data_IF_579136523190
#
_entry.id   IF_579136523190
#
_cell.length_a   1.000
_cell.length_b   1.000
_cell.length_c   1.000
_cell.angle_alpha   90.00
_cell.angle_beta   90.00
_cell.angle_gamma   90.00
#
_symmetry.space_group_name_H-M   'P 1'
#
loop_
_entity.id
_entity.type
_entity.pdbx_description
1 polymer ?
#
# COMPACT_ATOMS: atom_id res chain seq x y z
N UNK A 1 -16.60 -28.69 43.23
CA UNK A 1 -18.24 -27.57 43.11
C UNK A 1 -19.20 -28.63 42.87
N UNK A 2 -19.20 -29.71 42.48
CA UNK A 2 -20.13 -30.50 42.66
C UNK A 2 -20.39 -31.77 44.04
N UNK A 3 -19.00 -31.43 44.76
CA UNK A 3 -18.85 -31.78 46.25
C UNK A 3 -19.38 -30.88 47.16
N UNK A 4 -19.74 -29.79 47.14
CA UNK A 4 -19.77 -28.51 47.96
C UNK A 4 -21.43 -27.92 47.84
N UNK A 5 -22.14 -28.75 46.17
CA UNK A 5 -23.43 -28.11 45.87
C UNK A 5 -23.77 -26.86 45.92
N UNK A 6 -22.31 -25.74 45.45
CA UNK A 6 -22.71 -24.09 45.34
C UNK A 6 -22.89 -24.27 43.96
N UNK A 7 -24.51 -23.65 43.71
CA UNK A 7 -24.14 -22.84 42.38
C UNK A 7 -23.69 -21.58 42.02
N UNK A 8 -23.35 -21.24 40.51
CA UNK A 8 -22.73 -19.94 40.34
C UNK A 8 -23.13 -18.76 40.96
N UNK A 9 -24.22 -18.40 41.14
CA UNK A 9 -24.93 -17.40 41.78
C UNK A 9 -24.26 -17.90 43.37
N UNK A 10 -24.30 -18.23 44.15
CA UNK A 10 -23.80 -18.35 45.71
C UNK A 10 -22.20 -18.01 45.58
N UNK A 11 -21.54 -18.41 44.48
CA UNK A 11 -20.33 -18.51 43.93
C UNK A 11 -20.10 -16.32 43.86
N UNK A 12 -20.77 -15.89 43.12
CA UNK A 12 -20.79 -14.46 42.76
C UNK A 12 -21.39 -13.64 44.07
N UNK A 13 -22.38 -14.42 44.47
CA UNK A 13 -22.46 -13.73 46.20
C UNK A 13 -21.56 -14.08 47.09
N UNK A 14 -20.30 -14.70 47.50
CA UNK A 14 -19.88 -15.03 48.09
C UNK A 14 -18.32 -13.96 47.67
N UNK A 15 -18.67 -12.96 46.61
CA UNK A 15 -17.63 -12.66 46.25
C UNK A 15 -16.40 -13.54 45.82
N UNK A 16 -16.51 -14.82 45.43
CA UNK A 16 -15.46 -15.58 44.82
C UNK A 16 -15.43 -15.43 43.49
N UNK A 17 -16.60 -15.58 42.84
CA UNK A 17 -16.45 -15.33 41.29
C UNK A 17 -16.46 -13.30 41.19
N UNK A 18 -15.80 -12.41 40.55
CA UNK A 18 -15.88 -10.93 40.63
C UNK A 18 -15.93 -11.17 39.17
N UNK A 19 -17.03 -9.95 38.45
CA UNK A 19 -16.79 -9.88 37.21
C UNK A 19 -15.84 -9.68 36.29
N UNK A 20 -15.16 -8.92 36.35
CA UNK A 20 -13.59 -8.53 36.01
C UNK A 20 -13.22 -10.48 35.85
N UNK A 21 -13.18 -11.15 36.86
CA UNK A 21 -12.23 -12.37 36.64
C UNK A 21 -13.10 -13.43 35.69
N UNK A 22 -14.85 -13.44 36.18
CA UNK A 22 -15.32 -14.10 35.09
C UNK A 22 -15.33 -13.55 33.51
N UNK A 23 -14.99 -12.59 32.91
CA UNK A 23 -15.45 -12.40 31.54
C UNK A 23 -14.40 -12.58 31.17
N UNK A 24 -12.71 -13.04 31.74
CA UNK A 24 -11.24 -13.24 31.56
C UNK A 24 -11.62 -14.31 30.95
N UNK A 25 -12.07 -15.26 31.26
CA UNK A 25 -12.55 -16.87 30.99
C UNK A 25 -13.44 -16.82 29.95
N UNK A 26 -14.73 -16.15 29.83
CA UNK A 26 -15.43 -16.05 28.86
C UNK A 26 -14.81 -15.91 27.41
N UNK A 27 -14.93 -17.13 26.15
CA UNK A 27 -14.45 -16.77 24.89
C UNK A 27 -14.75 -15.50 24.43
N UNK A 28 -13.66 -14.93 23.84
CA UNK A 28 -14.18 -13.95 23.22
C UNK A 28 -13.65 -12.39 23.48
N UNK A 29 -13.24 -12.59 24.88
CA UNK A 29 -12.64 -11.38 25.90
C UNK A 29 -11.80 -10.95 26.65
N UNK A 30 -10.84 -12.20 26.27
CA UNK A 30 -9.26 -12.25 26.73
C UNK A 30 -8.84 -13.28 25.52
N UNK A 31 -7.71 -12.71 24.65
CA UNK A 31 -7.02 -13.59 23.95
C UNK A 31 -5.84 -14.39 24.69
N UNK A 32 -5.80 -13.87 25.95
CA UNK A 32 -4.92 -15.17 26.90
C UNK A 32 -5.74 -16.34 27.90
N UNK A 33 -6.76 -16.06 27.68
CA UNK A 33 -7.41 -17.14 28.64
C UNK A 33 -8.33 -17.90 28.07
N UNK A 34 -8.61 -17.84 26.62
CA UNK A 34 -8.98 -18.60 25.53
C UNK A 34 -8.61 -20.21 25.80
N UNK A 35 -7.39 -20.16 26.38
CA UNK A 35 -6.45 -21.66 26.47
C UNK A 35 -6.38 -21.88 24.88
N UNK A 36 -5.13 -20.50 24.95
CA UNK A 36 -4.11 -20.60 23.75
C UNK A 36 -4.86 -20.62 22.00
N UNK A 37 -4.28 -20.95 21.25
CA UNK A 37 -4.71 -21.03 19.46
C UNK A 37 -4.32 -22.37 19.27
N UNK A 38 -5.36 -23.59 19.31
CA UNK A 38 -4.93 -24.52 19.02
C UNK A 38 -4.99 -24.18 17.74
N UNK A 39 -4.25 -25.59 16.94
CA UNK A 39 -3.47 -25.24 15.30
C UNK A 39 -4.79 -25.87 14.23
N UNK A 40 -5.63 -24.78 13.87
CA UNK A 40 -6.67 -24.24 12.56
C UNK A 40 -7.71 -23.92 13.48
N UNK A 41 -7.92 -23.63 14.48
CA UNK A 41 -9.08 -22.32 14.97
C UNK A 41 -9.30 -21.32 14.59
N UNK A 42 -10.08 -20.80 14.02
CA UNK A 42 -10.09 -19.47 13.62
C UNK A 42 -11.18 -18.52 14.87
N UNK A 43 -10.18 -18.22 15.45
CA UNK A 43 -10.96 -17.06 16.64
C UNK A 43 -10.00 -16.00 16.84
N UNK A 44 -10.70 -14.84 17.38
CA UNK A 44 -10.29 -13.61 17.55
C UNK A 44 -8.98 -14.04 18.37
N UNK A 45 -7.64 -13.32 18.06
CA UNK A 45 -6.64 -13.21 18.53
C UNK A 45 -5.09 -14.27 18.10
N UNK A 46 -6.50 -15.34 17.39
CA UNK A 46 -5.70 -16.42 16.53
C UNK A 46 -5.09 -16.29 15.04
N UNK A 47 -3.96 -15.63 14.74
CA UNK A 47 -4.35 -15.68 13.45
C UNK A 47 -3.07 -16.85 13.21
N UNK A 48 -3.60 -17.61 11.58
CA UNK A 48 -2.72 -18.81 11.19
C UNK A 48 -1.76 -18.20 11.62
N UNK A 49 -0.71 -19.14 11.57
CA UNK A 49 0.56 -19.23 11.26
C UNK A 49 1.26 -18.95 9.83
N UNK A 50 1.94 -17.93 10.01
CA UNK A 50 2.16 -16.73 9.36
C UNK A 50 3.46 -17.29 8.83
N UNK A 51 3.79 -17.56 6.83
CA UNK A 51 5.37 -17.50 6.99
C UNK A 51 6.27 -16.12 6.85
N UNK A 52 7.30 -15.79 7.25
CA UNK A 52 7.77 -14.66 7.31
C UNK A 52 8.05 -14.32 5.59
N UNK A 53 8.07 -13.05 5.22
CA UNK A 53 8.63 -12.82 3.80
C UNK A 53 10.35 -13.29 3.84
N UNK A 54 10.36 -13.81 3.14
CA UNK A 54 12.19 -14.46 2.72
C UNK A 54 12.41 -13.08 1.46
N UNK A 55 11.71 -12.87 0.81
CA UNK A 55 11.77 -12.57 -0.90
C UNK A 55 12.84 -11.02 -0.59
N UNK A 56 14.07 -10.99 -1.63
CA UNK A 56 14.79 -9.57 -1.22
C UNK A 56 13.85 -8.46 -1.95
N UNK A 57 14.26 -7.67 -1.35
CA UNK A 57 13.40 -6.12 -1.87
C UNK A 57 14.19 -5.58 -3.13
N UNK A 58 13.25 -5.53 -4.43
CA UNK A 58 14.06 -5.36 -5.90
C UNK A 58 14.34 -3.69 -5.61
N UNK A 59 15.53 -3.17 -5.75
CA UNK A 59 16.06 -1.99 -5.97
C UNK A 59 15.94 -1.53 -6.80
N UNK A 60 15.01 -1.09 -7.40
CA UNK A 60 14.89 0.39 -8.62
C UNK A 60 16.61 0.74 -9.40
N UNK A 61 16.66 0.46 -10.75
CA UNK A 61 18.20 0.72 -11.06
C UNK A 61 17.79 1.89 -11.27
N UNK A 62 19.51 2.33 -11.18
CA UNK A 62 19.78 3.95 -11.71
C UNK A 62 19.82 4.51 -12.98
N UNK A 63 18.63 5.22 -13.65
CA UNK A 63 18.52 5.33 -15.25
C UNK A 63 19.29 6.30 -15.30
N UNK A 64 20.01 6.13 -16.68
CA UNK A 64 20.59 6.95 -17.32
C UNK A 64 20.22 7.86 -17.85
N UNK A 65 21.45 9.19 -17.40
CA UNK A 65 21.21 10.44 -18.27
C UNK A 65 20.89 10.22 -19.83
N UNK A 66 19.80 11.31 -20.41
CA UNK A 66 19.31 11.17 -21.60
C UNK A 66 19.80 12.64 -21.96
N UNK A 67 20.11 12.74 -23.64
CA UNK A 67 19.91 13.87 -24.28
C UNK A 67 18.52 14.69 -23.89
N UNK A 68 18.49 16.39 -23.98
CA UNK A 68 16.81 16.67 -24.37
C UNK A 68 16.52 16.67 -25.50
N UNK A 69 16.90 15.92 -26.52
CA UNK A 69 16.57 15.87 -27.98
C UNK A 69 15.91 14.79 -28.15
N UNK A 70 15.92 13.82 -26.71
CA UNK A 70 15.04 12.31 -27.09
C UNK A 70 13.81 12.59 -26.13
N UNK A 71 13.31 13.75 -26.20
CA UNK A 71 12.54 14.37 -25.24
C UNK A 71 11.22 14.98 -25.91
N UNK A 72 10.25 14.58 -26.50
CA UNK A 72 9.31 15.05 -27.03
C UNK A 72 7.44 14.46 -26.98
N UNK A 73 6.95 15.96 -26.35
CA UNK A 73 7.34 17.06 -26.86
C UNK A 73 9.03 17.50 -25.80
N UNK A 74 9.32 18.57 -25.82
CA UNK A 74 10.71 18.92 -24.96
C UNK A 74 9.70 19.23 -23.88
N UNK A 75 10.96 19.30 -22.51
CA UNK A 75 10.54 19.28 -21.19
C UNK A 75 10.57 21.17 -20.90
N UNK A 76 9.22 21.67 -20.87
CA UNK A 76 8.79 22.91 -20.26
C UNK A 76 8.65 23.08 -18.62
N UNK A 77 8.80 23.96 -18.94
CA UNK A 77 8.66 25.19 -17.61
C UNK A 77 7.27 25.22 -16.94
N UNK A 78 6.41 25.11 -17.48
CA UNK A 78 4.96 24.90 -17.55
C UNK A 78 4.30 23.68 -17.56
N UNK A 79 3.20 23.22 -17.54
CA UNK A 79 2.35 21.97 -17.76
C UNK A 79 1.69 21.81 -18.49
N UNK A 80 1.88 21.10 -19.21
CA UNK A 80 0.88 20.82 -20.77
C UNK A 80 -0.52 20.72 -20.63
N UNK A 81 -1.01 21.40 -20.37
CA UNK A 81 -2.50 21.90 -20.15
C UNK A 81 -3.20 21.62 -21.58
N UNK A 82 -3.29 21.57 -22.59
CA UNK A 82 -3.51 21.21 -24.06
C UNK A 82 -4.66 20.30 -23.95
N UNK A 83 -5.59 20.76 -24.23
CA UNK A 83 -6.78 19.25 -24.36
C UNK A 83 -6.09 18.26 -25.11
N UNK A 84 -6.72 16.89 -24.80
CA UNK A 84 -6.02 15.64 -25.16
C UNK A 84 -7.25 15.22 -26.33
N UNK A 85 -6.80 14.87 -27.70
CA UNK A 85 -7.92 15.14 -28.16
C UNK A 85 -8.43 13.26 -28.17
N UNK A 86 -7.86 12.36 -27.61
CA UNK A 86 -8.84 11.62 -27.43
C UNK A 86 -9.05 11.61 -25.86
N UNK A 87 -9.37 11.84 -25.01
CA UNK A 87 -10.02 12.42 -23.96
C UNK A 87 -10.82 13.40 -23.63
N UNK A 88 -10.86 14.46 -24.16
CA UNK A 88 -11.69 15.74 -24.02
C UNK A 88 -11.12 16.48 -22.89
N UNK A 89 -10.36 15.96 -22.32
CA UNK A 89 -9.59 16.86 -21.05
C UNK A 89 -7.98 16.99 -21.49
N UNK A 90 -7.91 18.30 -20.05
CA UNK A 90 -6.33 18.30 -20.25
C UNK A 90 -5.34 17.34 -20.71
N UNK A 91 -4.05 17.70 -20.90
CA UNK A 91 -2.63 16.26 -20.76
C UNK A 91 -2.45 16.16 -19.62
N UNK A 92 -2.55 17.67 -18.46
CA UNK A 92 -2.30 17.40 -17.37
C UNK A 92 -3.29 18.71 -16.22
N UNK A 93 -3.15 18.63 -15.34
CA UNK A 93 -4.25 18.82 -14.06
C UNK A 93 -3.64 19.81 -12.98
N UNK A 94 -2.38 19.91 -13.08
CA UNK A 94 -1.77 21.05 -12.42
C UNK A 94 -1.62 22.25 -12.34
N UNK A 95 -2.10 23.04 -11.19
CA UNK A 95 -2.51 24.43 -11.92
C UNK A 95 -4.25 24.62 -12.37
N UNK A 96 -4.67 23.74 -12.40
CA UNK A 96 -6.39 23.98 -12.27
C UNK A 96 -7.09 23.74 -11.14
N UNK A 97 -7.97 24.87 -11.14
CA UNK A 97 -9.12 24.59 -10.02
C UNK A 97 -10.24 24.49 -10.34
N UNK A 98 -11.26 23.46 -10.11
CA UNK A 98 -12.61 23.49 -11.10
C UNK A 98 -12.73 23.93 -12.71
N UNK A 99 -11.88 23.10 -13.05
CA UNK A 99 -11.24 23.01 -14.50
C UNK A 99 -10.62 24.04 -15.30
N UNK A 100 -10.30 25.26 -14.62
CA UNK A 100 -10.11 26.72 -14.84
C UNK A 100 -8.58 26.70 -14.55
N UNK A 101 -7.49 27.29 -15.44
CA UNK A 101 -6.19 27.66 -14.88
C UNK A 101 -5.98 28.62 -14.12
N UNK A 102 -5.43 28.59 -12.78
CA UNK A 102 -4.99 29.73 -12.35
C UNK A 102 -3.30 30.43 -12.43
N UNK A 103 -3.38 31.42 -12.84
CA UNK A 103 -2.28 32.14 -13.63
C UNK A 103 -1.57 32.29 -12.27
N UNK A 104 -0.16 31.57 -12.66
CA UNK A 104 1.28 31.58 -11.66
C UNK A 104 0.86 30.35 -10.65
N UNK A 105 0.39 29.31 -11.25
CA UNK A 105 0.33 28.08 -10.40
C UNK A 105 0.43 26.82 -10.82
N UNK A 106 0.58 27.48 -12.07
CA UNK A 106 1.17 26.25 -13.16
C UNK A 106 2.72 25.88 -13.06
N UNK A 107 3.21 27.19 -14.01
CA UNK A 107 4.64 27.13 -13.76
C UNK A 107 5.54 26.72 -12.57
N UNK A 108 7.00 26.16 -12.77
CA UNK A 108 7.96 25.56 -12.19
C UNK A 108 8.41 26.91 -11.36
N UNK A 109 8.46 27.29 -10.60
CA UNK A 109 9.21 28.83 -9.79
C UNK A 109 10.27 28.87 -10.03
N UNK A 110 11.12 27.82 -10.15
CA UNK A 110 12.39 27.65 -9.91
C UNK A 110 13.35 27.16 -10.99
N UNK A 111 12.38 27.26 -12.32
CA UNK A 111 12.91 26.52 -12.99
C UNK A 111 14.56 27.27 -13.73
N UNK A 112 14.25 29.04 -13.84
CA UNK A 112 15.12 29.62 -14.43
C UNK A 112 16.37 29.66 -13.61
N UNK A 113 16.12 29.44 -11.86
CA UNK A 113 17.41 29.66 -10.72
C UNK A 113 18.07 28.25 -10.35
N UNK A 114 17.13 27.17 -10.90
CA UNK A 114 17.72 25.92 -10.91
C UNK A 114 17.96 25.18 -12.28
N UNK A 115 18.99 25.52 -13.35
CA UNK A 115 17.98 24.97 -14.53
C UNK A 115 18.38 22.99 -14.45
N UNK A 116 17.48 22.49 -15.32
CA UNK A 116 18.05 20.92 -15.53
C UNK A 116 19.09 20.82 -15.87
N UNK A 117 20.22 19.77 -15.32
CA UNK A 117 21.18 19.37 -15.83
C UNK A 117 21.03 17.99 -16.09
N UNK A 118 20.48 17.04 -15.94
CA UNK A 118 20.34 15.75 -16.56
C UNK A 118 18.70 15.61 -16.73
N UNK A 119 19.05 14.72 -17.67
CA UNK A 119 17.54 14.50 -18.06
C UNK A 119 16.85 12.51 -17.76
N UNK A 120 15.78 12.29 -17.14
CA UNK A 120 15.79 10.84 -17.54
C UNK A 120 14.63 10.40 -17.73
N UNK A 121 14.39 9.00 -18.33
CA UNK A 121 13.06 8.57 -19.08
C UNK A 121 12.34 7.54 -18.10
N UNK A 122 11.85 7.50 -17.64
CA UNK A 122 10.77 6.43 -16.84
C UNK A 122 9.24 6.20 -17.92
N UNK A 123 9.45 4.84 -18.12
CA UNK A 123 8.37 4.46 -18.62
C UNK A 123 7.16 3.76 -17.60
N UNK A 124 5.93 4.26 -17.68
CA UNK A 124 5.29 3.01 -16.89
C UNK A 124 4.03 2.23 -17.62
N UNK A 125 3.95 1.00 -17.49
CA UNK A 125 3.30 0.37 -18.26
C UNK A 125 2.82 -0.81 -17.07
N UNK A 126 1.86 -1.77 -17.42
CA UNK A 126 1.02 -2.86 -16.56
C UNK A 126 1.68 -3.89 -17.30
N UNK A 127 2.03 -4.54 -15.31
CA UNK A 127 2.49 -5.81 -15.49
C UNK A 127 1.20 -6.82 -15.34
N UNK A 128 0.91 -7.92 -15.87
CA UNK A 128 -0.10 -8.54 -15.40
C UNK A 128 0.41 -9.98 -14.74
N UNK A 129 1.84 -9.75 -15.17
CA UNK A 129 2.28 -11.32 -14.35
C UNK A 129 3.23 -11.04 -13.10
N UNK A 130 3.16 -9.63 -12.40
CA UNK A 130 3.75 -9.63 -11.48
C UNK A 130 3.81 -10.81 -10.21
N UNK A 131 4.58 -11.01 -9.83
CA UNK A 131 5.22 -11.72 -8.48
C UNK A 131 5.89 -11.02 -7.27
N UNK A 132 5.33 -10.51 -6.23
CA UNK A 132 6.02 -10.29 -5.35
C UNK A 132 6.70 -11.20 -4.55
N UNK A 133 6.70 -12.30 -4.40
CA UNK A 133 7.27 -13.16 -3.79
C UNK A 133 7.49 -14.57 -4.46
N UNK A 134 8.09 -15.49 -4.14
CA UNK A 134 8.87 -16.89 -4.82
C UNK A 134 7.87 -17.90 -4.70
N UNK A 135 6.14 -17.58 -3.64
CA UNK A 135 5.59 -18.13 -3.22
C UNK A 135 4.14 -18.57 -4.59
N UNK A 136 4.69 -19.83 -5.00
CA UNK A 136 3.51 -20.17 -6.36
C UNK A 136 2.03 -20.38 -5.86
N UNK A 137 1.69 -20.29 -4.47
CA UNK A 137 0.35 -20.47 -3.92
C UNK A 137 -0.20 -18.64 -4.24
N UNK A 138 0.02 -18.00 -4.32
CA UNK A 138 0.54 -16.46 -4.62
C UNK A 138 -0.47 -16.42 -5.81
N UNK A 139 -1.67 -16.31 -6.40
CA UNK A 139 -1.76 -15.84 -7.99
C UNK A 139 -0.83 -14.32 -9.00
N UNK A 140 -0.72 -14.64 -9.77
CA UNK A 140 0.12 -13.30 -10.36
C UNK A 140 -1.13 -12.10 -10.26
N UNK A 141 -0.29 -10.76 -9.82
CA UNK A 141 -0.98 -9.72 -10.20
C UNK A 141 -0.76 -8.58 -10.66
N UNK A 142 -2.04 -7.70 -11.26
CA UNK A 142 -1.84 -6.57 -12.07
C UNK A 142 -1.24 -5.40 -11.26
N UNK A 143 0.09 -5.63 -11.95
CA UNK A 143 0.32 -4.12 -11.02
C UNK A 143 1.22 -2.84 -12.17
N UNK A 144 1.04 -2.16 -11.89
CA UNK A 144 1.59 -0.59 -12.97
C UNK A 144 2.83 -0.94 -12.67
N UNK A 145 4.26 -0.77 -13.73
CA UNK A 145 5.71 -1.12 -13.21
C UNK A 145 6.17 0.13 -14.22
N UNK A 146 7.70 -0.07 -13.68
CA UNK A 146 8.65 1.16 -14.21
C UNK A 146 9.61 0.28 -15.21
N UNK A 147 10.25 0.87 -16.11
CA UNK A 147 11.15 0.63 -17.27
C UNK A 147 12.52 0.57 -16.07
N UNK A 148 13.45 -0.60 -16.14
CA UNK A 148 14.39 -0.87 -15.43
C UNK A 148 15.71 -0.10 -16.18
N UNK A 149 16.28 0.77 -16.46
CA UNK A 149 16.52 1.28 -17.27
C UNK A 149 17.08 1.09 -18.33
N UNK A 150 16.12 -0.09 -19.01
CA UNK A 150 16.56 -0.07 -20.68
C UNK A 150 16.58 0.94 -21.35
N UNK A 151 16.82 0.40 -23.31
CA UNK A 151 16.52 1.48 -24.14
C UNK A 151 15.34 1.60 -24.68
N UNK A 152 14.67 0.25 -24.00
CA UNK A 152 13.66 -0.23 -25.25
C UNK A 152 12.14 0.14 -24.54
N UNK A 153 10.84 0.38 -24.93
CA UNK A 153 9.62 0.05 -24.71
C UNK A 153 9.55 -1.40 -24.62
N UNK A 154 9.15 -2.00 -23.31
CA UNK A 154 8.17 -2.72 -23.23
C UNK A 154 6.50 -2.71 -23.12
#
# INVERSE_FOLDING_TARGET
MIEAGLNRRELFKMGLLTSGGYLVAKSGLSAWASGGCDAGECQLGCSPPTTPFIDPLRIPPILPSRPVTEFTPAPQECPNNAINPATGLPFEGRGQYNGVLRPGTDCFQFFKRFPPEDFFISRARENTRFRITSDPNIPDQTIWGFNLGGNDPA
#
